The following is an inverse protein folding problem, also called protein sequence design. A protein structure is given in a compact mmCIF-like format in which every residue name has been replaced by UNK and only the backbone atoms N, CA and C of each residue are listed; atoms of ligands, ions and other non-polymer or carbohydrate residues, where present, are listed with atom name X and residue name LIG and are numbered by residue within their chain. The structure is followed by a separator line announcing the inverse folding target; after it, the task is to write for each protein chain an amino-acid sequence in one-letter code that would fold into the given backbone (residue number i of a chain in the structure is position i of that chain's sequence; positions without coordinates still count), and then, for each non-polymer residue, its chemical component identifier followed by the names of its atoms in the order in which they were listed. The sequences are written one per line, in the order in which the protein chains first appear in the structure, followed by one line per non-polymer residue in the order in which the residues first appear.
data_IF_520614374779
#
_entry.id   IF_520614374779
#
_cell.length_a   1.000
_cell.length_b   1.000
_cell.length_c   1.000
_cell.angle_alpha   90.00
_cell.angle_beta   90.00
_cell.angle_gamma   90.00
#
_symmetry.space_group_name_H-M   'P 1'
#
loop_
_entity.id
_entity.type
_entity.pdbx_description
1 polymer ?
#
# COMPACT_ATOMS: atom_id res chain seq x y z
N UNK A 1 -21.97 -26.62 28.68
CA UNK A 1 -22.38 -24.90 28.31
C UNK A 1 -21.33 -25.15 26.69
N UNK A 2 -22.48 -25.37 25.59
CA UNK A 2 -21.81 -25.80 24.38
C UNK A 2 -21.40 -24.12 24.02
N UNK A 3 -20.22 -23.90 24.03
CA UNK A 3 -19.61 -22.63 23.10
C UNK A 3 -19.84 -22.87 21.35
N UNK A 4 -21.04 -22.04 21.14
CA UNK A 4 -21.22 -21.81 19.81
C UNK A 4 -20.66 -20.97 19.49
N UNK A 5 -19.48 -21.25 18.67
CA UNK A 5 -18.57 -20.05 18.04
C UNK A 5 -19.59 -19.27 17.39
N UNK A 6 -18.87 -18.03 17.75
CA UNK A 6 -19.63 -16.83 16.81
C UNK A 6 -19.86 -17.01 14.96
N UNK A 7 -20.79 -17.50 14.52
CA UNK A 7 -21.21 -17.25 12.90
C UNK A 7 -20.62 -15.28 12.73
N UNK A 8 -19.21 -15.98 11.54
CA UNK A 8 -19.01 -15.26 10.99
C UNK A 8 -19.60 -14.06 10.43
N UNK A 9 -19.55 -12.77 10.62
CA UNK A 9 -19.87 -11.40 10.33
C UNK A 9 -19.54 -11.41 8.75
N UNK A 10 -20.45 -10.75 8.12
CA UNK A 10 -20.35 -10.51 6.60
C UNK A 10 -19.08 -10.24 6.08
N UNK A 11 -18.31 -11.31 5.62
CA UNK A 11 -16.87 -11.00 5.38
C UNK A 11 -17.14 -9.92 4.44
N UNK A 12 -16.41 -9.28 3.73
CA UNK A 12 -16.28 -8.27 2.42
C UNK A 12 -15.72 -9.53 1.46
N UNK A 13 -16.97 -9.37 0.29
CA UNK A 13 -16.72 -9.89 -0.84
C UNK A 13 -15.83 -9.46 -1.95
N UNK A 14 -14.90 -9.29 -1.69
CA UNK A 14 -13.80 -8.76 -2.77
C UNK A 14 -14.00 -9.02 -3.55
N UNK A 15 -13.65 -8.22 -5.28
CA UNK A 15 -13.69 -8.47 -6.25
C UNK A 15 -12.51 -8.76 -6.90
N UNK A 16 -11.43 -8.53 -6.18
CA UNK A 16 -9.62 -8.53 -6.79
C UNK A 16 -9.54 -9.39 -7.85
N UNK A 17 -9.94 -10.61 -7.21
CA UNK A 17 -9.51 -11.81 -8.12
C UNK A 17 -10.41 -11.61 -9.23
N UNK A 18 -11.31 -11.24 -9.83
CA UNK A 18 -12.31 -11.22 -10.68
C UNK A 18 -12.03 -10.44 -11.74
N UNK A 19 -11.59 -8.96 -10.78
CA UNK A 19 -11.32 -8.43 -11.69
C UNK A 19 -9.79 -8.36 -12.70
N UNK A 20 -8.72 -9.17 -11.56
CA UNK A 20 -7.59 -9.87 -12.25
C UNK A 20 -7.79 -10.88 -13.24
N UNK A 21 -8.79 -11.29 -13.01
CA UNK A 21 -8.78 -12.17 -14.26
C UNK A 21 -9.00 -11.23 -15.43
N UNK A 22 -10.41 -10.27 -15.24
CA UNK A 22 -11.33 -10.10 -16.31
C UNK A 22 -9.87 -9.30 -17.29
N UNK A 23 -8.73 -8.57 -16.30
CA UNK A 23 -7.95 -7.88 -16.73
C UNK A 23 -7.22 -8.81 -18.39
N UNK A 24 -6.83 -10.08 -17.67
CA UNK A 24 -6.04 -10.72 -18.12
C UNK A 24 -6.45 -11.32 -19.62
N UNK A 25 -7.90 -11.71 -19.50
CA UNK A 25 -8.81 -11.79 -20.27
C UNK A 25 -8.89 -11.39 -21.60
N UNK A 26 -8.69 -9.96 -21.12
CA UNK A 26 -8.87 -8.63 -22.15
C UNK A 26 -7.46 -8.64 -22.58
N UNK A 27 -6.38 -8.88 -21.87
CA UNK A 27 -5.01 -9.29 -22.60
C UNK A 27 -5.04 -10.22 -23.42
N UNK A 28 -5.54 -11.68 -23.43
CA UNK A 28 -5.52 -12.75 -24.13
C UNK A 28 -6.46 -12.67 -25.46
N UNK A 29 -7.59 -11.85 -25.32
CA UNK A 29 -8.47 -11.57 -26.58
C UNK A 29 -7.37 -10.23 -27.16
N UNK A 30 -6.43 -9.48 -26.78
CA UNK A 30 -5.46 -8.86 -27.84
C UNK A 30 -4.03 -9.25 -27.97
N UNK A 31 -4.52 -11.19 -28.17
CA UNK A 31 -3.17 -11.56 -28.52
C UNK A 31 -1.92 -11.41 -27.90
N UNK A 32 -2.37 -10.82 -26.62
CA UNK A 32 -1.11 -10.65 -25.34
C UNK A 32 -0.56 -9.06 -24.85
N UNK A 33 -1.44 -8.56 -25.97
CA UNK A 33 -1.07 -6.98 -26.06
C UNK A 33 0.52 -6.61 -26.21
N UNK A 34 0.92 -7.79 -26.92
CA UNK A 34 2.81 -7.72 -26.99
C UNK A 34 2.69 -6.14 -28.04
N UNK A 35 2.55 -5.13 -28.64
CA UNK A 35 2.55 -3.36 -28.52
C UNK A 35 2.23 -2.71 -27.21
N UNK A 36 1.38 -3.05 -26.15
CA UNK A 36 1.59 -2.45 -25.00
C UNK A 36 2.49 -2.59 -24.12
N UNK A 37 2.50 -4.35 -24.06
CA UNK A 37 3.90 -4.78 -23.07
C UNK A 37 5.23 -3.48 -23.57
N UNK A 38 5.26 -3.99 -24.81
CA UNK A 38 6.40 -2.54 -25.24
C UNK A 38 7.12 -1.60 -24.68
N UNK A 39 5.65 -1.01 -25.06
CA UNK A 39 5.47 0.41 -24.63
C UNK A 39 5.12 0.50 -23.15
N UNK A 40 4.98 -0.30 -22.42
CA UNK A 40 5.29 0.17 -20.71
C UNK A 40 6.20 -0.35 -20.47
N UNK A 41 7.15 -1.53 -20.90
CA UNK A 41 8.98 -1.54 -20.58
C UNK A 41 9.59 -0.14 -21.28
N UNK A 42 9.35 0.38 -22.09
CA UNK A 42 10.11 1.06 -23.04
C UNK A 42 9.50 2.55 -21.80
N UNK A 43 8.43 2.69 -21.25
CA UNK A 43 8.32 3.81 -20.41
C UNK A 43 8.93 3.83 -19.01
N UNK A 44 8.84 2.61 -18.63
CA UNK A 44 9.84 2.23 -17.12
C UNK A 44 10.77 2.47 -17.80
N UNK A 45 11.82 1.94 -18.60
CA UNK A 45 13.32 2.36 -18.94
C UNK A 45 13.74 3.48 -19.06
N UNK A 46 12.85 4.55 -19.54
CA UNK A 46 13.25 6.08 -19.02
C UNK A 46 12.36 6.69 -17.98
N UNK A 47 11.81 5.93 -16.88
CA UNK A 47 11.38 6.07 -15.63
C UNK A 47 12.42 6.71 -15.00
N UNK A 48 11.88 7.29 -13.88
CA UNK A 48 12.23 7.89 -12.78
C UNK A 48 12.34 6.83 -11.14
N UNK A 49 11.78 5.46 -11.86
CA UNK A 49 11.52 4.67 -10.84
C UNK A 49 12.80 3.95 -10.81
N UNK A 50 13.93 3.98 -10.03
CA UNK A 50 15.17 3.54 -10.12
C UNK A 50 15.42 3.22 -8.44
N UNK A 51 15.78 1.81 -8.36
CA UNK A 51 16.35 1.35 -7.16
C UNK A 51 17.55 0.83 -7.22
N UNK A 52 18.53 0.87 -6.33
CA UNK A 52 19.71 0.71 -6.77
C UNK A 52 20.57 0.79 -8.04
N UNK A 53 20.25 1.43 -8.73
CA UNK A 53 20.82 2.19 -9.96
C UNK A 53 20.34 0.93 -11.08
N UNK A 54 18.67 0.43 -11.11
CA UNK A 54 18.27 -0.55 -11.94
C UNK A 54 16.52 0.08 -12.00
N UNK A 55 16.57 0.32 -13.09
CA UNK A 55 14.78 0.49 -13.32
C UNK A 55 13.83 -0.82 -12.70
N UNK A 56 13.26 -0.52 -11.65
CA UNK A 56 12.50 -1.53 -10.56
C UNK A 56 11.59 -2.43 -12.02
N UNK A 57 11.60 -3.64 -11.52
CA UNK A 57 11.09 -5.19 -12.25
C UNK A 57 9.28 -4.07 -12.05
N UNK A 58 8.13 -4.80 -12.97
CA UNK A 58 7.19 -4.66 -12.94
C UNK A 58 6.33 -5.66 -13.63
N UNK A 59 5.10 -6.06 -13.22
CA UNK A 59 4.23 -6.94 -13.64
C UNK A 59 3.50 -5.96 -14.77
N UNK A 60 3.09 -7.21 -15.80
CA UNK A 60 2.41 -6.16 -16.78
C UNK A 60 0.67 -6.45 -16.43
N UNK A 61 0.42 -7.20 -15.24
CA UNK A 61 -0.79 -7.93 -14.84
C UNK A 61 -0.84 -6.77 -13.32
N UNK A 62 -1.72 -5.36 -13.10
CA UNK A 62 -1.41 -4.55 -12.07
C UNK A 62 -2.54 -5.22 -11.20
N UNK A 63 -1.65 -4.98 -9.85
CA UNK A 63 -2.46 -5.36 -8.63
C UNK A 63 -3.58 -4.48 -8.44
N UNK A 64 -5.04 -5.12 -8.39
CA UNK A 64 -6.44 -5.00 -9.03
C UNK A 64 -7.00 -4.82 -7.17
N UNK A 65 -7.61 -3.74 -6.60
CA UNK A 65 -8.11 -3.71 -5.58
C UNK A 65 -9.84 -3.34 -5.90
N UNK A 66 -10.89 -3.32 -5.27
CA UNK A 66 -12.38 -2.72 -5.51
C UNK A 66 -12.36 -1.92 -4.01
N UNK A 67 -13.68 -1.06 -3.99
CA UNK A 67 -14.19 -0.84 -3.52
C UNK A 67 -13.77 -1.06 -1.78
N UNK A 68 -14.16 -2.43 -1.60
CA UNK A 68 -14.35 -2.93 0.00
C UNK A 68 -12.76 -3.30 0.34
N UNK A 69 -11.91 -3.95 -0.25
CA UNK A 69 -10.56 -4.12 -0.11
C UNK A 69 -10.34 -2.81 0.41
N UNK A 70 -10.19 -1.71 -0.19
CA UNK A 70 -9.23 -0.46 -0.31
C UNK A 70 -9.96 0.39 1.22
N UNK A 71 -10.64 -0.50 1.49
CA UNK A 71 -12.06 0.12 2.50
C UNK A 71 -11.18 -0.45 3.92
N UNK A 72 -11.47 -1.65 4.00
CA UNK A 72 -10.75 -2.28 4.48
C UNK A 72 -8.89 -2.12 5.05
N UNK A 73 -8.23 -1.73 4.05
CA UNK A 73 -6.96 -1.34 4.09
C UNK A 73 -6.87 0.40 4.60
N UNK A 74 -7.72 1.34 4.47
CA UNK A 74 -7.82 2.68 4.68
C UNK A 74 -8.43 2.16 6.41
N UNK A 75 -9.09 1.36 6.97
CA UNK A 75 -9.34 1.54 8.20
C UNK A 75 -8.03 0.28 9.00
N UNK A 76 -7.46 -0.15 8.63
CA UNK A 76 -6.18 -0.73 9.18
C UNK A 76 -5.18 0.01 8.92
N UNK A 77 -4.65 0.96 7.79
CA UNK A 77 -3.65 2.12 7.89
C UNK A 77 -4.11 3.21 9.30
N UNK A 78 -5.41 3.45 8.87
CA UNK A 78 -5.77 4.96 10.01
C UNK A 78 -6.19 4.49 11.05
N UNK A 79 -6.40 3.30 11.68
CA UNK A 79 -6.44 2.49 13.13
C UNK A 79 -4.95 2.14 13.59
N UNK A 80 -3.88 1.96 12.78
CA UNK A 80 -2.54 1.71 13.01
C UNK A 80 -1.64 3.12 13.37
N UNK A 81 -2.22 4.19 12.61
CA UNK A 81 -1.19 5.19 12.25
C UNK A 81 -1.60 6.20 13.89
N UNK A 82 -3.09 5.99 14.07
CA UNK A 82 -3.30 6.64 15.45
C UNK A 82 -2.78 5.63 16.85
N UNK A 83 -2.58 4.64 17.06
CA UNK A 83 -2.35 3.37 17.81
C UNK A 83 -1.00 4.03 17.62
N UNK A 84 -0.15 3.94 16.80
CA UNK A 84 1.38 4.85 17.17
C UNK A 84 1.70 6.19 17.09
N UNK A 85 0.86 7.35 16.72
CA UNK A 85 0.57 8.51 17.41
C UNK A 85 0.50 8.76 18.55
N UNK A 86 -0.14 7.50 19.37
CA UNK A 86 -0.02 7.35 20.89
C UNK A 86 0.60 6.66 21.76
N UNK A 87 1.39 5.98 21.07
CA UNK A 87 2.73 5.65 21.60
C UNK A 87 3.71 6.68 21.58
N UNK A 88 3.69 7.28 20.21
CA UNK A 88 4.80 8.36 20.46
C UNK A 88 4.60 9.42 21.16
N UNK A 89 3.26 9.80 21.53
CA UNK A 89 2.90 11.02 22.80
C UNK A 89 3.22 10.47 24.08
N UNK A 90 2.97 9.49 24.00
CA UNK A 90 3.30 8.44 25.59
C UNK A 90 4.67 8.40 25.82
N UNK A 91 5.75 8.42 24.65
CA UNK A 91 6.64 8.14 24.54
C UNK A 91 7.59 9.89 24.79
N UNK A 92 6.69 11.04 24.86
CA UNK A 92 7.23 11.99 24.63
C UNK A 92 7.24 12.83 26.19
N UNK A 93 5.93 12.34 26.50
CA UNK A 93 4.93 12.95 27.77
C UNK A 93 5.92 12.23 28.88
N UNK A 94 5.94 10.86 29.03
CA UNK A 94 6.13 10.05 30.60
C UNK A 94 7.75 9.19 30.08
N UNK A 95 8.08 9.72 31.24
CA UNK A 95 10.13 9.16 31.32
C UNK A 95 10.13 7.68 31.98
N UNK A 96 8.90 7.79 32.47
CA UNK A 96 9.34 5.62 33.12
C UNK A 96 8.97 5.17 31.60
N UNK A 97 7.34 5.63 31.06
CA UNK A 97 7.15 4.20 29.54
C UNK A 97 8.53 5.08 28.96
N UNK A 98 9.71 5.71 28.97
CA UNK A 98 10.71 5.90 27.58
C UNK A 98 11.31 4.69 27.81
N UNK A 99 11.42 4.04 29.27
CA UNK A 99 12.68 3.33 29.52
C UNK A 99 11.91 1.60 28.89
N UNK A 100 10.98 1.30 28.17
CA UNK A 100 10.75 0.64 27.78
C UNK A 100 11.24 0.26 26.43
N UNK A 101 12.10 1.46 26.13
CA UNK A 101 12.23 1.36 24.72
C UNK A 101 14.47 1.35 25.36
N UNK A 102 14.75 0.35 24.84
CA UNK A 102 16.44 0.22 24.68
C UNK A 102 17.22 1.08 23.81
N UNK A 103 17.08 2.58 23.88
CA UNK A 103 17.77 3.71 22.42
C UNK A 103 19.03 3.88 23.27
N UNK A 104 20.01 3.59 22.41
CA UNK A 104 20.78 4.85 22.81
C UNK A 104 20.55 6.11 23.69
N UNK A 105 21.44 6.78 24.48
CA UNK A 105 20.98 7.94 25.01
C UNK A 105 21.04 8.85 24.17
N UNK A 106 22.20 9.21 23.70
CA UNK A 106 21.79 10.50 22.49
C UNK A 106 21.03 10.09 21.63
N UNK A 107 20.50 8.97 21.17
CA UNK A 107 19.09 9.07 20.43
C UNK A 107 17.61 9.81 20.93
N UNK A 108 17.91 8.73 22.41
CA UNK A 108 16.66 9.22 23.01
C UNK A 108 16.46 11.00 23.67
N UNK A 109 17.74 11.28 23.86
CA UNK A 109 17.70 12.93 23.76
C UNK A 109 17.47 13.49 22.71
N UNK A 110 17.83 13.06 21.29
CA UNK A 110 17.79 13.81 20.09
C UNK A 110 15.87 13.45 19.77
N UNK A 111 15.39 12.41 20.29
CA UNK A 111 13.92 11.88 19.58
C UNK A 111 13.17 13.24 20.83
N UNK A 112 13.55 13.60 21.61
CA UNK A 112 12.94 14.91 22.52
C UNK A 112 13.34 16.16 22.42
N UNK A 113 14.25 16.41 21.21
CA UNK A 113 13.96 17.71 20.42
C UNK A 113 12.96 18.02 20.32
N UNK A 114 12.45 19.30 20.46
CA UNK A 114 11.08 19.63 19.84
C UNK A 114 10.93 20.06 18.30
N UNK A 115 10.13 19.48 17.78
CA UNK A 115 10.03 19.01 15.86
C UNK A 115 9.38 20.73 15.67
N UNK A 116 9.13 21.19 14.73
CA UNK A 116 8.90 22.28 13.89
C UNK A 116 7.54 22.02 13.64
N UNK A 117 6.71 21.11 13.84
CA UNK A 117 5.62 20.52 13.36
C UNK A 117 5.03 20.26 14.47
N UNK A 118 3.30 20.18 14.10
CA UNK A 118 2.42 19.46 14.82
C UNK A 118 2.56 17.65 14.93
N UNK A 119 2.55 17.28 13.29
CA UNK A 119 2.60 15.80 13.13
C UNK A 119 2.99 15.30 14.19
N UNK A 120 2.93 13.94 15.03
CA UNK A 120 3.94 13.04 15.25
C UNK A 120 4.61 11.89 14.23
N UNK A 121 3.56 11.78 13.46
CA UNK A 121 3.89 10.57 12.25
C UNK A 121 3.55 11.18 11.19
N UNK A 122 3.84 12.46 10.61
CA UNK A 122 3.86 12.68 9.55
C UNK A 122 3.68 12.35 7.45
N UNK A 123 4.56 11.07 7.96
CA UNK A 123 4.33 10.03 6.44
C UNK A 123 4.94 9.05 6.91
N UNK A 124 4.36 7.92 6.63
CA UNK A 124 5.12 6.11 7.07
C UNK A 124 4.11 5.39 5.86
N UNK A 125 4.57 4.41 5.66
CA UNK A 125 4.32 3.38 4.61
C UNK A 125 4.17 1.97 5.42
N UNK A 126 2.83 1.45 5.57
CA UNK A 126 2.51 0.26 6.70
C UNK A 126 2.29 -0.77 5.68
N UNK A 127 3.64 -2.15 5.27
CA UNK A 127 3.56 -2.94 4.29
C UNK A 127 2.85 -4.47 5.19
N UNK A 128 1.88 -4.68 4.56
CA UNK A 128 0.94 -5.56 5.22
C UNK A 128 0.96 -6.91 4.14
N UNK A 129 -0.06 -7.75 4.76
CA UNK A 129 -0.47 -8.52 3.88
C UNK A 129 -1.60 -8.74 3.96
N UNK A 130 -2.45 -8.86 2.83
CA UNK A 130 -4.23 -8.88 3.00
C UNK A 130 -4.16 -10.36 2.22
N UNK A 131 -5.50 -11.29 3.36
CA UNK A 131 -6.00 -12.68 2.93
C UNK A 131 -7.20 -11.69 2.41
N UNK A 132 -6.99 -12.02 0.73
CA UNK A 132 -8.42 -11.20 -0.31
C UNK A 132 -9.69 -12.10 0.25
N UNK A 133 -9.47 -13.71 0.58
CA UNK A 133 -10.88 -14.43 0.60
C UNK A 133 -11.59 -14.21 1.84
N UNK A 134 -10.71 -13.53 3.09
CA UNK A 134 -11.82 -13.52 4.57
C UNK A 134 -11.52 -11.78 4.75
N UNK A 135 -10.56 -10.84 4.15
CA UNK A 135 -10.18 -9.58 4.72
C UNK A 135 -9.52 -9.71 6.01
N UNK A 136 -8.47 -10.55 6.30
CA UNK A 136 -7.98 -10.31 7.35
C UNK A 136 -6.30 -10.16 7.08
N UNK A 137 -5.99 -9.01 8.10
CA UNK A 137 -4.74 -8.43 7.83
C UNK A 137 -3.25 -8.59 8.50
N UNK A 138 -2.11 -8.61 8.14
CA UNK A 138 -1.16 -9.52 9.31
C UNK A 138 -0.27 -8.13 8.40
N UNK A 139 0.54 -7.61 9.66
CA UNK A 139 1.49 -6.57 9.25
C UNK A 139 3.26 -7.06 8.99
N UNK A 140 3.71 -6.70 8.20
CA UNK A 140 5.12 -6.89 8.02
C UNK A 140 6.20 -5.96 9.00
N UNK A 141 6.01 -4.72 8.21
CA UNK A 141 6.69 -3.77 9.04
C UNK A 141 6.17 -2.33 8.79
N UNK A 142 6.42 -1.53 9.45
CA UNK A 142 6.27 0.12 9.83
C UNK A 142 7.21 0.99 9.67
N UNK A 143 7.24 1.40 8.67
CA UNK A 143 8.06 2.69 7.75
C UNK A 143 7.67 4.03 8.14
N UNK A 144 7.87 4.84 9.11
CA UNK A 144 8.29 6.06 9.71
C UNK A 144 9.09 7.32 9.31
N UNK A 145 10.20 6.60 8.56
CA UNK A 145 11.40 7.69 7.86
C UNK A 145 12.20 7.00 6.59
N UNK A 146 12.15 7.56 6.07
CA UNK A 146 12.45 7.10 4.49
C UNK A 146 11.58 6.48 3.78
N UNK A 147 10.52 6.43 4.11
CA UNK A 147 9.47 5.22 3.62
C UNK A 147 9.46 6.17 1.85
N UNK A 148 9.67 4.58 0.97
CA UNK A 148 9.83 4.52 -0.27
C UNK A 148 8.86 3.94 -1.02
N UNK A 149 8.74 3.82 -2.15
CA UNK A 149 7.74 3.27 -3.22
C UNK A 149 6.11 4.33 -3.98
N UNK A 150 6.84 5.18 -3.66
CA UNK A 150 5.56 6.82 -4.02
C UNK A 150 5.61 6.55 -5.53
N UNK A 151 6.90 7.20 -5.80
CA UNK A 151 7.40 7.55 -6.88
C UNK A 151 7.41 6.12 -7.65
N UNK A 152 7.93 5.28 -7.52
CA UNK A 152 7.75 3.32 -8.07
C UNK A 152 6.31 3.13 -8.67
N UNK A 153 5.73 3.46 -7.47
CA UNK A 153 3.89 3.34 -7.73
C UNK A 153 3.77 4.05 -9.05
N UNK A 154 3.79 5.07 -8.96
CA UNK A 154 3.12 6.11 -9.89
C UNK A 154 3.79 5.83 -11.37
N UNK A 155 5.05 5.81 -11.92
CA UNK A 155 5.59 5.20 -12.76
C UNK A 155 5.20 3.83 -13.19
N UNK A 156 5.32 2.92 -12.72
CA UNK A 156 4.93 1.56 -12.55
C UNK A 156 3.02 1.40 -13.26
N UNK A 157 2.30 2.57 -12.23
CA UNK A 157 0.81 2.94 -12.63
C UNK A 157 0.58 3.39 -14.05
N UNK A 158 1.34 4.63 -14.49
CA UNK A 158 1.79 5.18 -15.99
C UNK A 158 2.47 4.39 -17.20
N UNK A 159 2.88 3.37 -16.83
CA UNK A 159 3.45 2.48 -17.62
C UNK A 159 2.72 1.52 -18.14
N UNK A 160 1.40 0.92 -17.36
CA UNK A 160 0.41 0.46 -17.63
C UNK A 160 -0.74 0.59 -18.41
N UNK A 161 -0.86 2.36 -18.26
CA UNK A 161 -1.99 2.99 -18.68
C UNK A 161 -1.88 3.18 -19.85
N UNK A 162 -0.48 3.01 -20.68
CA UNK A 162 -0.10 3.09 -21.79
C UNK A 162 -0.55 2.09 -22.74
N UNK A 163 -1.20 0.96 -22.14
CA UNK A 163 -1.35 -0.48 -22.52
C UNK A 163 -3.07 -0.75 -23.35
N UNK A 164 -3.14 -1.12 -24.32
CA UNK A 164 -4.58 -1.34 -24.68
C UNK A 164 -5.31 -1.70 -24.00
N UNK A 165 -4.62 -3.00 -23.08
CA UNK A 165 -5.15 -3.65 -22.18
C UNK A 165 -5.81 -2.67 -20.81
N UNK A 166 -5.35 -2.41 -20.66
CA UNK A 166 -5.48 -1.26 -19.69
C UNK A 166 -6.83 -0.01 -20.35
N UNK A 167 -6.62 0.35 -21.34
CA UNK A 167 -7.43 1.53 -21.45
C UNK A 167 -8.59 0.38 -22.02
N UNK A 168 -8.93 -0.72 -22.61
CA UNK A 168 -10.00 -1.66 -22.66
C UNK A 168 -10.73 -2.01 -21.08
N UNK A 169 -9.96 -2.30 -19.98
CA UNK A 169 -10.10 -2.35 -18.74
C UNK A 169 -11.07 -1.15 -18.09
N UNK A 170 -10.15 0.36 -18.55
CA UNK A 170 -10.57 1.28 -17.84
C UNK A 170 -12.23 1.97 -18.52
N UNK A 171 -12.17 1.87 -19.85
CA UNK A 171 -13.50 1.54 -20.50
C UNK A 171 -14.54 0.88 -19.70
N UNK A 172 -14.38 -0.18 -19.33
CA UNK A 172 -15.66 -0.80 -18.34
C UNK A 172 -15.82 -0.35 -17.21
N UNK A 173 -14.67 -0.05 -16.41
CA UNK A 173 -14.54 0.28 -14.96
C UNK A 173 -13.94 1.61 -14.81
N UNK A 174 -14.63 2.50 -13.65
CA UNK A 174 -13.93 3.30 -13.19
C UNK A 174 -12.92 3.05 -12.37
N UNK A 175 -11.71 3.45 -13.08
CA UNK A 175 -10.06 2.85 -12.62
C UNK A 175 -9.39 4.27 -11.90
N UNK A 176 -8.83 4.20 -10.57
CA UNK A 176 -8.23 5.24 -10.28
C UNK A 176 -6.38 4.64 -9.83
N UNK A 177 -5.79 4.91 -9.97
CA UNK A 177 -4.61 4.73 -9.43
C UNK A 177 -4.44 4.97 -8.26
N UNK A 178 -3.45 3.69 -7.63
CA UNK A 178 -3.71 4.12 -5.36
C UNK A 178 -2.93 4.97 -5.46
N UNK A 179 -2.96 5.84 -5.21
CA UNK A 179 -2.13 7.02 -4.45
C UNK A 179 -2.35 7.17 -2.67
N UNK A 180 -1.51 8.34 -2.47
CA UNK A 180 -1.05 8.30 -0.77
C UNK A 180 -2.60 8.62 -0.41
N UNK A 181 -2.93 7.93 0.58
CA UNK A 181 -4.02 8.32 1.59
C UNK A 181 -3.71 8.94 2.46
N UNK A 182 -4.24 10.46 2.19
CA UNK A 182 -3.80 11.64 3.39
C UNK A 182 -4.85 11.46 4.48
N UNK A 183 -4.48 11.36 5.88
CA UNK A 183 -5.17 10.93 7.24
C UNK A 183 -5.29 12.30 7.36
#
# INVERSE_FOLDING_TARGET
MTHTAPQPADQPVFKNAAYTQEYINIAESLDGDIPGRRAARAYMDSSTAIVHHRVVSTSFVPKLYDTASRQVMREVVETTHRILCKVMQHYLDDAEYRKIFDYDPRLAELILVPRGYDALLPFARFDIFLDENTGDVAFCEFNGDGSSGMNENREITHSVEETATFKEFARRHHVEGLSLIHI
#
